data_IF_273404591392
#
_entry.id   IF_273404591392
#
_cell.length_a   1.000
_cell.length_b   1.000
_cell.length_c   1.000
_cell.angle_alpha   90.00
_cell.angle_beta   90.00
_cell.angle_gamma   90.00
#
_symmetry.space_group_name_H-M   'P 1'
#
loop_
_entity.id
_entity.type
_entity.pdbx_description
1 polymer ?
#
# COMPACT_ATOMS: atom_id res chain seq x y z
N UNK A 1 21.58 -24.37 -44.36
CA UNK A 1 23.07 -24.23 -43.09
C UNK A 1 22.91 -22.99 -42.97
N UNK A 2 22.80 -21.65 -42.16
CA UNK A 2 22.53 -22.08 -40.61
C UNK A 2 22.00 -20.87 -40.27
N UNK A 3 21.85 -20.50 -38.64
CA UNK A 3 21.52 -19.63 -37.33
C UNK A 3 20.20 -19.72 -37.60
N UNK A 4 19.64 -18.91 -36.46
CA UNK A 4 18.39 -18.57 -35.71
C UNK A 4 17.25 -19.02 -34.93
N UNK A 5 18.11 -20.25 -34.23
CA UNK A 5 17.18 -20.54 -33.41
C UNK A 5 18.26 -20.29 -32.06
N UNK A 6 18.00 -18.66 -32.17
CA UNK A 6 18.11 -18.53 -30.43
C UNK A 6 16.78 -18.76 -29.94
N UNK A 7 17.05 -19.92 -29.37
CA UNK A 7 16.04 -20.06 -27.72
C UNK A 7 16.34 -18.60 -27.13
N UNK A 8 15.21 -17.91 -27.16
CA UNK A 8 14.91 -16.86 -26.22
C UNK A 8 14.99 -17.72 -24.85
N UNK A 9 16.23 -17.60 -24.47
CA UNK A 9 16.25 -18.21 -22.79
C UNK A 9 15.32 -16.93 -22.20
N UNK A 10 13.73 -17.13 -22.39
CA UNK A 10 12.88 -16.50 -21.40
C UNK A 10 13.00 -17.03 -20.32
N UNK A 11 13.98 -16.71 -19.38
CA UNK A 11 14.28 -16.81 -17.81
C UNK A 11 12.89 -16.18 -17.19
N UNK A 12 12.08 -17.15 -16.61
CA UNK A 12 10.90 -17.03 -16.57
C UNK A 12 11.28 -15.68 -15.51
N UNK A 13 10.10 -14.49 -15.67
CA UNK A 13 10.37 -13.22 -15.40
C UNK A 13 10.95 -13.39 -13.85
N UNK A 14 11.95 -13.04 -13.43
CA UNK A 14 12.29 -13.22 -11.91
C UNK A 14 11.52 -13.35 -10.50
N UNK A 15 11.09 -14.55 -10.43
CA UNK A 15 9.59 -14.46 -9.56
C UNK A 15 10.33 -13.76 -8.03
N UNK A 16 9.38 -12.93 -7.64
CA UNK A 16 10.24 -12.56 -6.51
C UNK A 16 9.65 -13.89 -5.40
N UNK A 17 11.35 -14.50 -5.08
CA UNK A 17 11.49 -15.22 -4.39
C UNK A 17 10.17 -15.39 -3.24
N UNK A 18 8.98 -16.60 -3.14
CA UNK A 18 8.42 -16.39 -2.30
C UNK A 18 8.18 -15.96 -0.64
N UNK A 19 9.85 -16.57 -0.36
CA UNK A 19 10.04 -16.54 0.60
C UNK A 19 10.33 -14.27 1.31
N UNK A 20 10.66 -13.91 0.32
CA UNK A 20 10.10 -12.49 0.31
C UNK A 20 9.26 -11.54 0.47
N UNK A 21 8.30 -12.08 -0.11
CA UNK A 21 6.83 -11.49 -0.30
C UNK A 21 6.18 -12.31 1.28
N UNK A 22 6.63 -13.89 1.78
CA UNK A 22 5.83 -13.57 2.91
C UNK A 22 6.71 -13.16 3.81
N UNK A 23 7.64 -12.60 3.75
CA UNK A 23 8.52 -11.77 5.05
C UNK A 23 7.95 -10.78 5.31
N UNK A 24 7.67 -10.00 3.77
CA UNK A 24 6.85 -8.57 3.73
C UNK A 24 5.48 -8.91 4.57
N UNK A 25 4.53 -9.58 4.12
CA UNK A 25 3.46 -10.02 4.58
C UNK A 25 3.45 -10.32 6.31
N UNK A 26 4.65 -11.15 6.81
CA UNK A 26 4.53 -11.39 8.26
C UNK A 26 4.67 -9.56 8.79
N UNK A 27 6.42 -9.17 8.54
CA UNK A 27 6.74 -7.50 8.31
C UNK A 27 5.34 -7.13 9.20
N UNK A 28 4.32 -6.56 7.96
CA UNK A 28 3.39 -5.95 7.23
C UNK A 28 2.22 -6.08 8.71
N UNK A 29 1.84 -7.31 8.68
CA UNK A 29 0.81 -7.63 9.61
C UNK A 29 1.47 -7.33 11.07
N UNK A 30 3.12 -7.69 11.38
CA UNK A 30 3.28 -7.33 12.39
C UNK A 30 3.17 -5.78 13.15
N UNK A 31 3.22 -5.51 12.27
CA UNK A 31 3.28 -3.74 12.18
C UNK A 31 1.98 -3.15 12.29
N UNK A 32 1.18 -3.92 11.71
CA UNK A 32 -0.24 -3.12 11.72
C UNK A 32 -0.84 -3.71 13.29
N UNK A 33 -0.60 -4.99 13.58
CA UNK A 33 -1.00 -5.09 14.92
C UNK A 33 -0.31 -4.79 16.33
N UNK A 34 0.69 -4.31 16.10
CA UNK A 34 1.38 -3.87 16.96
C UNK A 34 2.07 -2.48 17.07
N UNK A 35 2.18 -1.84 15.83
CA UNK A 35 2.32 -0.59 16.00
C UNK A 35 1.38 0.52 16.20
N UNK A 36 2.02 1.37 17.41
CA UNK A 36 0.88 2.60 17.64
C UNK A 36 0.32 3.06 16.52
N UNK A 37 -1.32 3.36 17.24
CA UNK A 37 -2.24 4.19 16.06
C UNK A 37 -2.21 5.41 16.61
N UNK A 38 -2.10 5.67 17.57
CA UNK A 38 -1.65 7.12 18.28
C UNK A 38 -1.54 6.57 20.12
N UNK A 39 -1.43 8.53 20.20
CA UNK A 39 -0.60 8.59 21.36
C UNK A 39 -1.53 9.66 21.62
N UNK A 40 -2.38 9.69 22.85
CA UNK A 40 -3.18 10.92 23.44
C UNK A 40 -2.74 11.30 24.71
N UNK A 41 -2.83 12.02 25.27
CA UNK A 41 -3.02 12.87 26.55
C UNK A 41 -3.81 13.46 27.10
N UNK A 42 -4.33 13.67 28.38
CA UNK A 42 -5.28 14.70 28.75
C UNK A 42 -4.97 15.10 30.06
N UNK A 43 -5.61 15.93 30.63
CA UNK A 43 -5.24 16.75 31.61
C UNK A 43 -6.69 16.53 32.37
N UNK A 44 -6.59 16.45 33.54
CA UNK A 44 -8.28 16.54 34.64
C UNK A 44 -7.54 16.70 35.70
N UNK A 45 -7.94 18.00 36.10
CA UNK A 45 -7.90 18.90 37.36
C UNK A 45 -5.98 18.96 37.60
N UNK A 46 -5.71 17.76 38.73
CA UNK A 46 -4.06 17.84 38.75
C UNK A 46 -3.46 16.69 37.85
N UNK A 47 -4.47 15.62 37.71
CA UNK A 47 -3.90 14.60 36.83
C UNK A 47 -3.59 14.51 35.65
N UNK A 48 -2.43 13.90 35.13
CA UNK A 48 -2.51 14.20 33.68
C UNK A 48 -2.21 12.45 33.71
N UNK A 49 -2.63 12.58 32.23
CA UNK A 49 -3.18 10.95 31.86
C UNK A 49 -2.57 10.74 30.06
N UNK A 50 -1.77 9.52 30.28
CA UNK A 50 -1.01 9.37 28.73
C UNK A 50 -1.79 8.11 28.11
N UNK A 51 -2.35 7.60 26.77
CA UNK A 51 -2.52 6.27 26.29
C UNK A 51 -1.42 6.84 25.27
N UNK A 52 -1.28 5.10 24.88
CA UNK A 52 -0.85 4.62 24.10
C UNK A 52 -1.68 3.66 23.32
N UNK A 53 -2.15 3.77 21.93
CA UNK A 53 -3.24 3.11 21.61
C UNK A 53 -2.39 2.29 20.53
N UNK A 54 -2.32 0.78 20.13
CA UNK A 54 -2.12 0.04 19.04
C UNK A 54 -3.70 -0.49 18.84
N UNK A 55 -3.85 -1.74 17.73
CA UNK A 55 -4.75 -2.66 17.72
C UNK A 55 -4.94 -3.69 18.42
N UNK A 56 -3.99 -4.32 19.02
CA UNK A 56 -4.19 -5.41 20.01
C UNK A 56 -4.05 -5.10 21.54
N UNK A 57 -2.86 -4.19 21.63
CA UNK A 57 -2.54 -3.40 22.97
C UNK A 57 -3.13 -1.61 23.31
N UNK A 58 -3.01 -1.44 24.87
CA UNK A 58 -3.08 -0.07 25.18
C UNK A 58 -2.23 0.18 26.25
N UNK A 59 -1.40 0.96 26.04
CA UNK A 59 -0.91 1.74 27.67
C UNK A 59 -1.22 2.48 28.03
N UNK A 60 -1.91 2.96 29.51
CA UNK A 60 -2.63 3.73 29.92
C UNK A 60 -0.95 4.25 31.06
N UNK A 61 -0.67 4.76 31.27
CA UNK A 61 0.21 6.06 32.04
C UNK A 61 -0.61 7.51 33.14
N UNK A 62 -0.62 7.44 34.08
CA UNK A 62 -0.86 8.05 34.94
C UNK A 62 -0.19 8.58 36.40
N UNK A 63 -0.29 9.28 36.97
CA UNK A 63 0.37 9.58 38.16
C UNK A 63 0.19 8.27 39.23
N UNK A 64 -0.41 7.62 39.28
CA UNK A 64 -0.04 6.36 40.20
C UNK A 64 0.43 4.95 39.26
N UNK A 65 0.83 5.30 37.87
CA UNK A 65 1.78 4.39 37.19
C UNK A 65 1.46 3.90 35.90
N UNK A 66 1.91 3.04 35.74
CA UNK A 66 1.88 2.40 34.10
C UNK A 66 0.78 0.89 34.00
N UNK A 67 -0.43 1.06 33.05
CA UNK A 67 -1.21 -0.08 33.17
C UNK A 67 -0.94 -0.49 31.72
N UNK A 68 -0.93 -2.11 31.62
CA UNK A 68 -1.02 -2.84 29.85
C UNK A 68 -1.82 -3.32 29.57
N UNK A 69 -3.25 -2.58 28.80
CA UNK A 69 -4.00 -3.94 28.73
C UNK A 69 -3.86 -4.39 27.44
N UNK A 70 -4.71 -5.71 26.99
CA UNK A 70 -4.64 -6.20 26.00
C UNK A 70 -5.70 -6.69 25.05
N UNK A 71 -6.02 -6.46 24.15
CA UNK A 71 -7.09 -7.14 23.81
C UNK A 71 -8.73 -5.90 24.07
N UNK A 72 -8.48 -4.66 24.51
CA UNK A 72 -9.59 -4.28 24.66
C UNK A 72 -10.78 -3.89 23.92
N UNK A 73 -11.33 -4.68 23.93
CA UNK A 73 -12.81 -4.67 23.28
C UNK A 73 -13.67 -3.63 22.80
N UNK A 74 -13.31 -2.70 23.87
CA UNK A 74 -14.03 -1.16 23.28
C UNK A 74 -13.04 -0.15 22.21
N UNK A 75 -11.76 -0.02 22.40
CA UNK A 75 -11.06 0.30 21.54
C UNK A 75 -11.25 -0.73 20.03
N UNK A 76 -10.92 -1.93 20.42
CA UNK A 76 -10.91 -2.76 19.13
C UNK A 76 -12.35 -2.58 18.27
N UNK A 77 -13.63 -1.93 18.73
CA UNK A 77 -15.06 -1.35 18.63
C UNK A 77 -15.20 -0.28 17.74
N UNK A 78 -14.20 0.44 18.63
CA UNK A 78 -14.80 2.07 18.16
C UNK A 78 -13.69 2.32 17.19
N UNK A 79 -12.39 1.90 16.87
CA UNK A 79 -11.43 1.99 15.94
C UNK A 79 -11.60 0.74 15.00
N UNK A 80 -12.61 0.13 14.62
CA UNK A 80 -12.69 -0.81 13.20
C UNK A 80 -12.53 0.05 12.22
N UNK A 81 -13.60 0.99 12.04
CA UNK A 81 -13.15 1.85 10.30
C UNK A 81 -11.79 1.62 10.12
N UNK A 82 -10.80 2.16 11.31
CA UNK A 82 -9.30 2.17 11.02
C UNK A 82 -8.32 1.29 10.66
N UNK A 83 -8.90 0.11 11.57
CA UNK A 83 -8.26 -1.26 11.71
C UNK A 83 -8.46 -1.62 9.97
N UNK A 84 -9.35 -1.50 9.52
CA UNK A 84 -9.81 -2.18 8.19
C UNK A 84 -8.87 -1.42 7.34
N UNK A 85 -8.53 -0.42 7.32
CA UNK A 85 -8.10 0.43 6.41
C UNK A 85 -6.55 -0.13 6.30
N UNK A 86 -6.37 -0.05 7.52
CA UNK A 86 -4.64 -0.89 7.79
C UNK A 86 -4.15 -1.84 7.47
N UNK A 87 -5.38 -3.30 7.57
CA UNK A 87 -6.07 -4.60 6.66
C UNK A 87 -5.52 -4.32 5.54
N UNK A 88 -6.66 -3.89 5.17
CA UNK A 88 -6.85 -3.42 3.91
C UNK A 88 -4.74 -2.78 2.80
N UNK A 89 -4.53 -2.20 3.54
CA UNK A 89 -3.16 -1.82 3.43
C UNK A 89 -2.01 -3.25 3.16
N UNK A 90 -1.36 -3.51 4.29
CA UNK A 90 -1.37 -4.98 4.12
C UNK A 90 -1.29 -5.94 3.03
N UNK A 91 -2.98 -6.01 2.79
CA UNK A 91 -3.00 -6.71 1.85
C UNK A 91 -2.61 -6.23 0.27
N UNK A 92 -2.76 -4.82 -0.09
CA UNK A 92 -2.23 -4.18 -1.06
C UNK A 92 -0.86 -4.12 -1.27
N UNK A 93 -0.11 -4.12 -0.18
CA UNK A 93 0.93 -3.86 -0.09
C UNK A 93 1.41 -5.35 0.01
N UNK A 94 1.45 -6.35 0.02
CA UNK A 94 1.36 -8.12 -0.02
C UNK A 94 1.23 -8.45 -1.43
N UNK A 95 -0.09 -7.86 -2.56
CA UNK A 95 -0.07 -7.45 -3.99
C UNK A 95 0.44 -7.24 -4.87
N UNK A 96 1.55 -5.43 -4.21
CA UNK A 96 2.54 -5.22 -4.98
C UNK A 96 3.88 -6.20 -5.26
N UNK A 97 4.07 -6.92 -3.76
CA UNK A 97 5.45 -8.00 -3.90
C UNK A 97 5.30 -8.85 -4.72
N UNK A 98 3.69 -9.22 -5.34
CA UNK A 98 3.37 -10.49 -6.16
C UNK A 98 3.35 -9.56 -7.47
N UNK A 99 3.66 -8.63 -7.54
CA UNK A 99 3.71 -8.08 -8.89
C UNK A 99 2.03 -7.79 -9.35
N UNK A 100 0.97 -7.93 -8.92
CA UNK A 100 -0.22 -7.88 -8.80
C UNK A 100 -1.16 -6.76 -8.97
N UNK A 101 -0.31 -5.37 -7.98
CA UNK A 101 -0.69 -4.41 -8.49
C UNK A 101 0.55 -3.20 -8.78
N UNK A 102 0.33 -1.84 -9.04
CA UNK A 102 1.45 -0.81 -9.57
C UNK A 102 1.82 -0.35 -7.71
N UNK A 103 3.04 -0.01 -8.20
CA UNK A 103 3.10 0.97 -6.95
C UNK A 103 2.64 2.48 -6.35
N UNK A 104 2.22 2.81 -7.31
CA UNK A 104 1.52 3.94 -7.36
C UNK A 104 0.16 3.82 -6.62
N UNK A 105 -0.67 2.91 -6.69
CA UNK A 105 -1.80 1.95 -5.83
C UNK A 105 -1.71 1.94 -4.74
N UNK A 106 -0.38 1.15 -4.32
CA UNK A 106 0.11 0.85 -2.89
C UNK A 106 0.55 1.89 -2.30
N UNK A 107 0.95 3.02 -2.76
CA UNK A 107 1.04 4.29 -1.81
C UNK A 107 0.27 4.94 -1.71
N UNK A 108 -0.88 5.08 -2.43
CA UNK A 108 -2.00 5.65 -2.40
C UNK A 108 -2.65 4.83 -1.21
N UNK A 109 -2.82 3.42 -1.06
CA UNK A 109 -3.13 2.41 -0.06
C UNK A 109 -2.57 2.66 0.77
N UNK A 110 -1.96 3.11 1.40
CA UNK A 110 -0.80 3.50 2.55
C UNK A 110 -1.22 5.32 3.04
N UNK A 111 -1.16 6.04 2.14
CA UNK A 111 -2.04 6.87 2.28
C UNK A 111 -3.54 6.92 3.23
N UNK A 112 -4.53 6.29 2.73
CA UNK A 112 -5.83 5.99 2.78
C UNK A 112 -5.78 5.15 4.08
N UNK A 113 -4.54 4.41 4.04
CA UNK A 113 -4.57 3.45 5.66
C UNK A 113 -4.57 4.50 7.11
N UNK A 114 -3.93 5.52 7.07
CA UNK A 114 -3.77 6.91 7.95
C UNK A 114 -4.55 7.71 7.76
N UNK A 115 -5.15 8.34 6.77
CA UNK A 115 -5.85 9.43 6.59
C UNK A 115 -7.44 9.68 7.16
N UNK A 116 -8.11 8.13 7.33
CA UNK A 116 -9.44 8.85 8.13
C UNK A 116 -8.87 8.93 9.40
N UNK A 117 -7.98 8.62 9.76
CA UNK A 117 -7.73 9.07 11.54
C UNK A 117 -6.78 10.07 11.48
N UNK A 118 -5.60 10.92 10.50
CA UNK A 118 -5.68 11.91 10.35
C UNK A 118 -6.85 13.40 10.47
N UNK A 119 -7.69 12.72 9.33
CA UNK A 119 -8.92 13.51 9.13
C UNK A 119 -10.05 13.67 10.57
N UNK A 120 -10.10 12.61 11.33
CA UNK A 120 -10.79 12.48 12.81
C UNK A 120 -10.33 13.22 13.64
N UNK A 121 -8.99 13.62 13.58
CA UNK A 121 -8.34 14.12 14.43
C UNK A 121 -8.27 15.64 14.30
N UNK A 122 -7.82 15.98 13.18
CA UNK A 122 -8.16 17.27 12.67
C UNK A 122 -9.66 17.93 12.92
N UNK A 123 -10.43 16.80 12.69
CA UNK A 123 -11.99 17.39 13.18
C UNK A 123 -12.14 17.47 14.78
N UNK A 124 -11.87 16.68 15.30
CA UNK A 124 -11.39 16.23 17.07
C UNK A 124 -11.21 17.64 17.34
N UNK A 125 -10.22 18.33 16.80
CA UNK A 125 -9.33 19.81 17.19
C UNK A 125 -10.14 20.72 16.81
N UNK A 126 -10.79 20.40 15.74
CA UNK A 126 -11.59 21.21 15.42
C UNK A 126 -12.59 22.01 16.36
N UNK A 127 -13.08 20.30 16.72
CA UNK A 127 -14.75 20.55 17.55
C UNK A 127 -14.16 20.98 19.12
N UNK A 128 -13.45 19.96 19.69
CA UNK A 128 -12.93 19.76 21.25
C UNK A 128 -11.97 20.75 21.70
N UNK A 129 -10.71 20.61 20.30
CA UNK A 129 -9.25 21.37 20.81
C UNK A 129 -9.86 22.89 21.31
N UNK A 130 -10.82 23.28 20.41
CA UNK A 130 -11.05 24.51 20.71
C UNK A 130 -11.50 25.09 22.00
N UNK A 131 -12.13 24.39 22.24
CA UNK A 131 -13.11 24.26 23.63
C UNK A 131 -13.06 24.14 25.16
N UNK A 132 -12.19 23.15 25.27
CA UNK A 132 -11.62 22.08 26.51
C UNK A 132 -10.49 22.01 26.92
N UNK A 133 -9.48 22.51 25.49
CA UNK A 133 -8.00 22.92 26.02
C UNK A 133 -7.11 22.33 27.21
N UNK A 134 -7.73 20.91 27.27
CA UNK A 134 -6.87 19.89 28.60
C UNK A 134 -6.49 18.79 27.56
N UNK A 135 -6.13 18.34 26.88
CA UNK A 135 -5.42 17.30 26.02
C UNK A 135 -4.97 17.34 24.56
N UNK A 136 -4.53 16.32 24.11
CA UNK A 136 -3.82 15.85 22.58
C UNK A 136 -4.08 14.62 22.13
N UNK A 137 -4.11 14.44 21.36
CA UNK A 137 -4.12 13.44 20.27
C UNK A 137 -3.77 13.16 19.01
N UNK A 138 -2.45 12.56 19.52
CA UNK A 138 -1.18 12.33 18.18
C UNK A 138 -1.66 11.46 17.47
N UNK A 139 -2.09 11.44 16.36
CA UNK A 139 -2.09 10.04 15.32
C UNK A 139 -0.55 9.58 15.08
N UNK A 140 -0.20 8.65 14.73
CA UNK A 140 1.06 7.70 14.59
C UNK A 140 1.24 7.03 13.31
N UNK A 141 1.37 8.01 12.35
CA UNK A 141 1.61 7.04 11.27
C UNK A 141 2.73 6.21 10.65
N UNK A 142 2.85 5.56 11.36
CA UNK A 142 4.16 4.37 11.58
C UNK A 142 3.93 3.39 10.24
N UNK A 143 2.61 2.89 10.70
CA UNK A 143 2.29 1.72 9.01
C UNK A 143 2.58 2.41 7.61
N UNK A 144 1.97 4.04 7.61
CA UNK A 144 2.42 4.46 6.61
C UNK A 144 3.68 4.95 5.99
N UNK A 145 4.49 5.03 6.73
CA UNK A 145 5.63 5.65 6.91
C UNK A 145 6.71 4.44 6.42
N UNK A 146 6.61 3.08 7.20
CA UNK A 146 7.39 2.22 6.77
C UNK A 146 7.13 1.31 5.39
N UNK A 147 5.77 1.19 5.16
CA UNK A 147 5.16 0.96 4.16
C UNK A 147 5.24 1.72 2.68
N UNK A 148 5.64 2.98 2.96
CA UNK A 148 6.40 3.45 1.96
C UNK A 148 7.50 3.92 1.36
N UNK A 149 7.99 3.57 3.08
CA UNK A 149 10.06 2.90 3.00
C UNK A 149 10.17 1.74 2.01
N UNK A 150 9.02 0.88 2.43
CA UNK A 150 9.56 -0.18 1.64
C UNK A 150 9.36 -0.66 0.42
N UNK A 151 8.26 0.26 -0.11
CA UNK A 151 8.22 0.50 -1.64
C UNK A 151 8.99 2.05 -2.44
N UNK A 152 9.48 2.24 -1.86
CA UNK A 152 10.85 2.90 -2.16
C UNK A 152 12.35 2.34 -2.18
N UNK A 153 12.53 1.45 -1.00
CA UNK A 153 13.60 0.72 -0.81
C UNK A 153 14.36 -0.52 -1.45
N UNK A 154 12.49 -0.92 -2.27
CA UNK A 154 12.68 -2.35 -2.64
C UNK A 154 11.77 -2.22 -3.77
N UNK A 155 11.94 -1.37 -4.99
CA UNK A 155 10.94 -1.67 -6.25
C UNK A 155 10.80 -2.80 -6.82
N UNK A 156 9.64 -3.37 -6.78
CA UNK A 156 9.50 -4.64 -8.07
C UNK A 156 9.72 -4.08 -9.23
N UNK A 157 9.95 -4.43 -10.70
CA UNK A 157 9.81 -4.27 -11.67
C UNK A 157 8.23 -3.98 -12.05
N UNK A 158 7.92 -2.89 -12.69
CA UNK A 158 6.75 -2.43 -12.60
C UNK A 158 6.13 -3.77 -13.88
N UNK A 159 4.92 -4.06 -13.69
CA UNK A 159 4.53 -5.04 -15.10
C UNK A 159 4.06 -4.42 -16.21
N UNK A 160 4.90 -4.12 -16.79
CA UNK A 160 4.88 -3.25 -17.72
C UNK A 160 4.15 -3.81 -18.72
N UNK A 161 2.94 -3.76 -19.49
CA UNK A 161 2.18 -4.66 -20.25
C UNK A 161 2.71 -5.22 -21.39
N UNK A 162 3.46 -6.25 -22.08
CA UNK A 162 4.39 -6.97 -22.53
C UNK A 162 4.13 -6.37 -23.84
N UNK A 163 2.76 -5.37 -24.44
CA UNK A 163 2.27 -4.96 -25.46
C UNK A 163 2.82 -4.04 -25.78
N UNK A 164 3.16 -2.66 -25.00
CA UNK A 164 3.93 -1.54 -25.11
C UNK A 164 5.16 -1.31 -25.89
N UNK A 165 4.88 -1.71 -27.06
CA UNK A 165 5.93 -1.26 -28.31
C UNK A 165 5.91 -2.39 -29.22
N UNK A 166 5.18 -3.98 -28.73
CA UNK A 166 5.38 -4.45 -29.43
C UNK A 166 4.07 -3.65 -31.26
N UNK A 167 4.59 -3.18 -31.85
CA UNK A 167 3.50 -2.49 -32.69
C UNK A 167 2.53 -3.71 -33.10
N UNK A 168 1.10 -3.82 -33.00
CA UNK A 168 0.08 -4.48 -32.81
C UNK A 168 0.16 -5.53 -34.10
N UNK A 169 0.10 -6.70 -34.44
CA UNK A 169 0.37 -7.58 -35.68
C UNK A 169 -0.51 -6.81 -36.17
N UNK A 170 -0.17 -6.15 -37.54
CA UNK A 170 -1.31 -5.72 -38.28
C UNK A 170 -2.64 -6.62 -38.60
N UNK A 171 -3.68 -6.20 -38.21
CA UNK A 171 -4.22 -7.41 -38.36
C UNK A 171 -4.27 -7.61 -40.01
N UNK A 172 -5.14 -9.13 -40.37
CA UNK A 172 -4.59 -9.35 -41.28
C UNK A 172 -5.47 -9.08 -42.76
N UNK A 173 -6.28 -8.07 -42.00
CA UNK A 173 -7.97 -7.77 -42.92
C UNK A 173 -7.14 -6.41 -43.69
N UNK A 174 -6.27 -5.86 -42.79
CA UNK A 174 -5.19 -4.20 -43.26
C UNK A 174 -4.37 -4.52 -44.67
N UNK A 175 -3.73 -5.59 -44.28
CA UNK A 175 -2.66 -6.76 -45.03
C UNK A 175 -3.93 -6.26 -46.70
N UNK A 176 -5.10 -7.67 -46.99
CA UNK A 176 -5.41 -7.83 -47.63
C UNK A 176 -6.43 -6.02 -48.38
N UNK A 177 -6.28 -5.10 -47.45
CA UNK A 177 -7.13 -4.07 -48.07
C UNK A 177 -5.93 -3.28 -48.78
N UNK A 178 -4.26 -3.25 -48.54
CA UNK A 178 -3.17 -2.71 -48.76
C UNK A 178 -3.27 -3.62 -50.70
N UNK A 179 -2.83 -4.87 -50.33
CA UNK A 179 -2.87 -5.68 -51.34
C UNK A 179 -3.95 -5.00 -52.47
N UNK A 180 -5.05 -5.03 -52.47
CA UNK A 180 -5.94 -4.31 -53.28
C UNK A 180 -5.99 -2.89 -53.59
N UNK A 181 -5.01 -2.19 -52.57
CA UNK A 181 -5.43 -0.23 -52.98
C UNK A 181 -4.07 -0.29 -53.95
N UNK A 182 -3.29 -1.15 -53.55
CA UNK A 182 -1.99 -1.22 -54.29
C UNK A 182 -2.51 -1.22 -55.72
N UNK A 183 -1.73 -0.06 -56.69
CA UNK A 183 -2.15 0.02 -58.23
C UNK A 183 -1.14 -0.80 -59.07
N UNK A 184 -1.96 -2.00 -59.92
CA UNK A 184 -0.60 -2.86 -60.08
C UNK A 184 0.51 -2.02 -60.93
N UNK A 185 1.78 -2.80 -60.51
CA UNK A 185 2.93 -1.88 -60.57
C UNK A 185 3.05 -2.66 -62.49
N UNK A 186 2.84 -1.51 -63.31
CA UNK A 186 3.68 -1.61 -64.75
C UNK A 186 4.46 -1.89 -65.03
N UNK A 187 5.24 -2.83 -64.06
CA UNK A 187 6.59 -3.47 -64.33
C UNK A 187 6.61 -4.61 -65.57
N UNK A 188 6.03 -5.03 -66.09
CA UNK A 188 5.97 -5.68 -67.16
C UNK A 188 7.21 -5.31 -68.24
N UNK A 189 7.99 -6.29 -68.74
CA UNK A 189 9.32 -5.72 -69.13
C UNK A 189 8.74 -6.34 -71.08
N UNK A 190 7.88 -5.55 -71.23
CA UNK A 190 7.75 -5.38 -72.85
C UNK A 190 7.24 -4.36 -73.33
#
# INVERSE_FOLDING_TARGET
>A
MGDFKKELDVRPPNGTSSYRVQTIAVLMTLIALFAPIAVAGQYYGLSFYINITAMLWTIFMNEYGVTIQFFDLFVLLYLVPFHFFRIAFVFQIVRYYQEKTTRRRTAVAALLSEAPFLAFYILWLITFGALIGLGFNFPTPIMMIIGLLLLWRFPVSEVTVPWEGVSEPTPWWEEELKARTEPVSNDQPW
#
